data_IF_113460505093
#
_entry.id   IF_113460505093
#
_cell.length_a   1.000
_cell.length_b   1.000
_cell.length_c   1.000
_cell.angle_alpha   90.00
_cell.angle_beta   90.00
_cell.angle_gamma   90.00
#
_symmetry.space_group_name_H-M   'P 1'
#
loop_
_entity.id
_entity.type
_entity.pdbx_description
1 polymer ?
#
# COMPACT_ATOMS: atom_id res chain seq x y z
N UNK A 1 6.17 -1.75 -14.74
CA UNK A 1 6.56 -1.79 -13.54
C UNK A 1 5.35 -2.41 -12.61
N UNK A 2 5.89 -3.26 -12.10
CA UNK A 2 5.20 -3.78 -11.00
C UNK A 2 5.42 -3.05 -9.74
N UNK A 3 4.64 -2.37 -9.19
CA UNK A 3 4.62 -1.36 -8.00
C UNK A 3 5.38 -2.42 -7.07
N UNK A 4 6.43 -2.50 -6.50
CA UNK A 4 7.45 -2.70 -5.37
C UNK A 4 6.61 -2.55 -4.12
N UNK A 5 5.83 -3.49 -3.60
CA UNK A 5 4.90 -3.11 -2.40
C UNK A 5 6.22 -3.20 -1.24
N UNK A 6 5.99 -2.33 0.08
CA UNK A 6 6.68 -2.88 0.93
C UNK A 6 6.45 -2.05 2.45
N UNK A 7 6.46 -3.01 3.50
CA UNK A 7 6.34 -2.39 4.68
C UNK A 7 6.26 -0.92 4.94
N UNK A 8 5.33 -0.63 5.64
CA UNK A 8 5.04 0.89 5.50
C UNK A 8 4.87 1.62 4.44
N UNK A 9 4.21 0.78 3.51
CA UNK A 9 3.78 2.11 2.28
C UNK A 9 2.81 2.20 2.47
N UNK A 10 2.14 3.22 2.21
CA UNK A 10 0.80 3.92 2.01
C UNK A 10 -0.11 3.22 0.77
N UNK A 11 -1.17 2.80 1.27
CA UNK A 11 -2.01 2.09 -0.24
C UNK A 11 -3.19 2.80 0.12
N UNK A 12 -3.93 3.45 -0.70
CA UNK A 12 -4.81 4.21 -1.09
C UNK A 12 -5.84 2.72 -2.09
N UNK A 13 -7.05 2.70 -1.03
CA UNK A 13 -8.22 1.61 -1.58
C UNK A 13 -8.53 2.73 -2.86
N UNK A 14 -8.90 1.78 -3.94
CA UNK A 14 -9.12 2.58 -5.49
C UNK A 14 -10.14 1.60 -5.93
N UNK A 15 -10.46 0.26 -5.57
CA UNK A 15 -11.55 -0.70 -5.72
C UNK A 15 -11.29 -1.65 -4.45
N UNK A 16 -13.15 -1.33 -4.44
CA UNK A 16 -13.68 -1.97 -2.70
C UNK A 16 -14.26 -3.42 -3.53
N UNK A 17 -13.81 -4.38 -2.90
CA UNK A 17 -14.35 -5.88 -2.91
C UNK A 17 -15.59 -5.99 -2.36
N UNK A 18 -17.00 -6.87 -1.95
CA UNK A 18 -17.82 -6.81 -1.65
C UNK A 18 -17.86 -7.51 -0.24
N UNK A 19 -16.60 -8.64 -0.43
CA UNK A 19 -16.21 -9.52 0.97
C UNK A 19 -15.05 -8.53 2.09
N UNK A 20 -14.85 -7.34 1.14
CA UNK A 20 -13.75 -6.69 2.54
C UNK A 20 -14.54 -5.77 3.66
N UNK A 21 -14.06 -5.84 4.86
CA UNK A 21 -14.67 -5.29 5.92
C UNK A 21 -15.04 -3.90 5.71
N UNK A 22 -16.10 -3.70 5.74
CA UNK A 22 -16.68 -2.20 5.55
C UNK A 22 -15.29 -1.33 6.01
N UNK A 23 -14.78 -1.21 6.90
CA UNK A 23 -13.79 -0.03 6.97
C UNK A 23 -12.94 -0.14 5.65
N UNK A 24 -12.82 -0.93 5.23
CA UNK A 24 -11.60 -0.74 3.55
C UNK A 24 -12.92 -0.21 2.56
N UNK A 25 -12.77 0.82 2.82
CA UNK A 25 -13.35 1.57 1.55
C UNK A 25 -12.54 2.36 0.82
N UNK A 26 -13.68 2.60 -0.70
CA UNK A 26 -13.28 3.45 -1.71
C UNK A 26 -12.75 4.35 -1.20
N UNK A 27 -10.87 5.07 -1.25
CA UNK A 27 -10.29 6.29 -0.82
C UNK A 27 -10.35 6.44 0.60
N UNK A 28 -10.12 5.04 1.20
CA UNK A 28 -9.44 4.86 2.40
C UNK A 28 -7.90 4.63 2.12
N UNK A 29 -6.85 5.05 3.11
CA UNK A 29 -5.67 5.35 3.07
C UNK A 29 -5.14 4.01 4.26
N UNK A 30 -4.34 2.98 3.90
CA UNK A 30 -3.92 1.98 5.03
C UNK A 30 -2.33 1.87 4.59
N UNK A 31 -1.36 1.50 6.12
CA UNK A 31 -0.60 1.48 6.22
C UNK A 31 0.22 -0.23 5.97
N UNK A 32 0.58 -0.52 5.29
CA UNK A 32 1.15 -1.94 4.53
C UNK A 32 2.05 -2.60 6.28
N UNK A 33 1.72 -3.50 6.60
CA UNK A 33 2.50 -4.39 7.71
C UNK A 33 2.81 -5.61 6.66
N UNK A 34 2.43 -6.31 5.74
CA UNK A 34 3.05 -7.06 5.06
C UNK A 34 2.66 -7.43 3.64
N UNK A 35 3.66 -8.16 3.14
CA UNK A 35 3.75 -7.88 1.84
C UNK A 35 3.85 -9.71 1.23
N UNK A 36 2.62 -10.44 0.54
CA UNK A 36 2.70 -11.80 0.28
C UNK A 36 2.62 -11.91 -1.29
N UNK A 37 3.27 -12.96 -1.43
CA UNK A 37 3.88 -13.29 -3.06
C UNK A 37 2.92 -14.03 -3.49
N UNK A 38 2.16 -14.45 -4.59
CA UNK A 38 1.25 -15.20 -4.74
C UNK A 38 0.42 -15.85 -3.79
N UNK A 39 -0.79 -14.84 -3.90
CA UNK A 39 -1.33 -15.25 -2.79
C UNK A 39 -2.54 -15.02 -3.81
N UNK A 40 -3.54 -15.97 -3.73
CA UNK A 40 -4.84 -16.36 -4.18
C UNK A 40 -5.80 -15.52 -4.55
N UNK A 41 -6.62 -14.53 -4.71
CA UNK A 41 -7.67 -13.44 -4.51
C UNK A 41 -8.32 -14.27 -3.67
N UNK A 42 -9.33 -13.65 -3.41
CA UNK A 42 -10.53 -14.49 -1.64
C UNK A 42 -11.02 -14.97 -2.83
N UNK A 43 -11.72 -14.91 -4.12
CA UNK A 43 -12.56 -15.77 -5.39
C UNK A 43 -12.04 -16.40 -6.49
N UNK A 44 -10.35 -17.01 -6.45
CA UNK A 44 -10.50 -17.97 -7.38
C UNK A 44 -9.78 -17.15 -8.23
N UNK A 45 -9.34 -16.02 -8.51
CA UNK A 45 -8.42 -15.40 -9.78
C UNK A 45 -7.13 -15.38 -9.39
N UNK A 46 -6.45 -14.92 -10.56
CA UNK A 46 -4.94 -14.98 -10.57
C UNK A 46 -4.49 -14.72 -9.49
N UNK A 47 -3.31 -15.47 -9.19
CA UNK A 47 -2.61 -15.20 -7.65
C UNK A 47 -1.64 -13.73 -8.38
N UNK A 48 -1.52 -13.10 -7.20
CA UNK A 48 -0.95 -12.11 -7.30
C UNK A 48 -0.36 -11.22 -5.65
N UNK A 49 0.05 -10.10 -5.40
CA UNK A 49 0.43 -9.55 -4.24
C UNK A 49 -0.94 -9.20 -3.66
N UNK A 50 -0.59 -9.94 -3.13
CA UNK A 50 -1.81 -9.46 -1.34
C UNK A 50 -0.76 -8.87 -0.23
N UNK A 51 -1.57 -8.16 0.58
CA UNK A 51 -1.40 -6.54 1.44
C UNK A 51 -1.51 -7.16 2.93
N UNK A 52 -1.54 -7.30 3.69
CA UNK A 52 -1.92 -6.86 5.41
C UNK A 52 -1.95 -5.54 5.68
N UNK A 53 -2.84 -5.10 6.08
CA UNK A 53 -2.56 -3.57 6.82
C UNK A 53 -2.10 -3.53 8.52
N UNK A 54 -1.56 -2.67 9.24
CA UNK A 54 -1.42 -2.20 10.60
C UNK A 54 -3.10 -2.25 11.19
N UNK A 55 -3.75 -1.44 10.76
CA UNK A 55 -5.00 -1.21 11.52
C UNK A 55 -6.28 -1.06 10.56
N UNK A 56 -6.55 -2.21 9.67
CA UNK A 56 -6.97 -2.66 8.97
C UNK A 56 -7.50 -4.33 9.79
N UNK A 57 -8.82 -4.62 9.81
CA UNK A 57 -9.33 -6.09 9.84
C UNK A 57 -8.56 -7.44 9.30
N UNK A 58 -7.61 -8.40 10.70
CA UNK A 58 -6.68 -9.27 9.60
C UNK A 58 -7.86 -10.39 8.87
N UNK A 59 -7.61 -10.53 7.57
CA UNK A 59 -8.59 -11.33 7.27
C UNK A 59 -8.19 -12.91 7.43
N UNK A 60 -7.09 -13.31 8.15
CA UNK A 60 -6.62 -14.52 8.83
C UNK A 60 -5.17 -14.81 8.02
N UNK A 61 -4.43 -16.32 8.48
CA UNK A 61 -3.50 -16.58 7.74
C UNK A 61 -3.60 -16.62 6.33
N UNK A 62 -4.57 -17.38 5.99
CA UNK A 62 -4.45 -17.68 4.31
C UNK A 62 -5.44 -16.57 3.63
N UNK A 63 -5.60 -15.53 3.91
CA UNK A 63 -6.03 -14.04 3.32
C UNK A 63 -5.81 -12.97 3.23
N UNK A 64 -5.43 -11.64 2.59
CA UNK A 64 -5.09 -10.36 2.16
C UNK A 64 -5.92 -9.98 1.02
N UNK A 65 -5.54 -8.26 1.14
CA UNK A 65 -6.13 -7.22 0.38
C UNK A 65 -5.37 -7.68 -0.55
N UNK A 66 -5.85 -7.51 -1.98
CA UNK A 66 -5.08 -7.90 -3.28
C UNK A 66 -4.93 -6.45 -3.22
N UNK A 67 -3.63 -6.52 -3.94
CA UNK A 67 -2.67 -5.41 -4.19
C UNK A 67 -3.18 -4.54 -5.21
N UNK A 68 -4.03 -5.20 -6.52
CA UNK A 68 -4.17 -4.75 -7.84
C UNK A 68 -5.53 -3.11 -7.66
N UNK A 69 -5.97 -3.62 -6.17
CA UNK A 69 -7.62 -2.79 -5.57
C UNK A 69 -6.96 -1.30 -5.13
N UNK A 70 -5.42 -1.63 -5.22
CA UNK A 70 -5.12 -0.89 -4.09
C UNK A 70 -4.01 0.23 -5.32
N UNK A 71 -3.58 1.59 -5.06
CA UNK A 71 -2.84 2.52 -5.43
C UNK A 71 -1.89 2.62 -4.40
N UNK A 72 -0.49 2.50 -5.10
CA UNK A 72 0.99 3.27 -3.73
C UNK A 72 0.84 4.49 -4.12
N UNK A 73 0.84 5.21 -2.65
CA UNK A 73 0.88 6.92 -3.04
C UNK A 73 2.23 6.87 -1.59
N UNK A 74 3.16 6.21 -1.58
CA UNK A 74 3.93 6.62 -0.42
C UNK A 74 4.74 7.23 -2.02
N UNK A 75 5.47 8.42 -1.45
CA UNK A 75 6.62 9.05 -2.09
C UNK A 75 7.69 8.17 -2.36
N UNK A 76 8.29 8.76 -3.35
CA UNK A 76 9.53 7.89 -3.73
C UNK A 76 10.71 8.43 -2.46
N UNK A 77 11.77 7.43 -1.92
CA UNK A 77 12.71 8.33 -1.76
C UNK A 77 13.30 9.42 -2.20
N UNK A 78 13.81 10.83 -1.40
CA UNK A 78 14.03 11.71 -2.44
C UNK A 78 15.58 11.38 -3.38
N UNK A 79 14.76 11.94 -4.26
CA UNK A 79 16.18 11.89 -5.63
C UNK A 79 17.48 12.75 -5.11
N UNK A 80 18.26 12.91 -5.87
CA UNK A 80 19.99 13.93 -5.76
C UNK A 80 19.16 15.11 -5.48
N UNK A 81 17.78 15.28 -7.06
CA UNK A 81 17.86 16.67 -6.62
C UNK A 81 16.69 17.41 -5.57
N UNK A 82 15.60 16.11 -5.19
CA UNK A 82 14.95 16.46 -3.99
C UNK A 82 15.73 16.40 -2.82
N UNK A 83 16.81 16.15 -2.42
CA UNK A 83 17.64 15.99 -1.55
C UNK A 83 18.36 17.65 -1.47
N UNK A 84 18.80 18.17 -2.61
CA UNK A 84 19.83 19.25 -2.82
C UNK A 84 18.36 20.20 -2.06
N UNK A 85 17.21 20.05 -2.47
CA UNK A 85 16.35 20.97 -2.47
C UNK A 85 15.74 21.10 -1.27
N UNK A 86 15.31 19.54 -0.54
CA UNK A 86 15.10 20.11 1.24
C UNK A 86 16.88 20.88 1.88
N UNK A 87 17.77 20.28 2.04
CA UNK A 87 18.99 20.72 2.84
C UNK A 87 19.09 22.09 2.16
N UNK A 88 18.61 22.60 1.00
CA UNK A 88 18.89 24.33 0.79
C UNK A 88 17.52 24.72 1.53
N UNK A 89 16.20 24.26 1.52
CA UNK A 89 15.33 24.70 1.87
C UNK A 89 15.66 24.53 3.52
N UNK A 90 16.43 23.63 4.01
CA UNK A 90 16.32 23.86 5.50
C UNK A 90 17.77 24.26 6.22
N UNK A 91 18.77 24.78 5.45
CA UNK A 91 19.66 25.51 5.47
C UNK A 91 19.15 27.53 5.34
N UNK A 92 18.20 27.44 4.89
CA UNK A 92 17.41 28.87 4.51
C UNK A 92 16.80 28.73 6.03
N UNK A 93 17.70 29.22 7.27
CA UNK A 93 16.72 29.84 8.61
C UNK A 93 16.73 31.54 8.00
N UNK A 94 15.70 31.94 8.35
CA UNK A 94 15.56 33.37 8.18
C UNK A 94 16.61 34.13 9.52
#
# INVERSE_FOLDING_TARGET
MTDEWRVDDLALCISRHERYPPEVRLGGVFTVRAVLADMPDLTGGQAGTGLKFKDAVDLGPSAAYCARRFRKITPQAPDDFDTEVIDLLMGATP
#
